data_IF_915631994036
#
_entry.id   IF_915631994036
#
_cell.length_a   1.000
_cell.length_b   1.000
_cell.length_c   1.000
_cell.angle_alpha   90.00
_cell.angle_beta   90.00
_cell.angle_gamma   90.00
#
_symmetry.space_group_name_H-M   'P 1'
#
loop_
_entity.id
_entity.type
_entity.pdbx_description
1 polymer ?
#
# COMPACT_ATOMS: atom_id res chain seq x y z
N UNK A 1 -0.07 5.53 -16.68
CA UNK A 1 -0.11 4.83 -17.77
C UNK A 1 1.06 3.93 -17.76
N UNK A 2 2.17 4.33 -17.37
CA UNK A 2 3.74 4.07 -17.43
C UNK A 2 4.15 2.90 -16.50
N UNK A 3 3.41 3.15 -15.75
CA UNK A 3 4.00 2.06 -14.36
C UNK A 3 3.55 0.40 -14.65
N UNK A 4 2.42 0.61 -15.60
CA UNK A 4 1.45 -0.96 -15.55
C UNK A 4 2.32 -1.52 -16.58
N UNK A 5 2.63 -0.22 -17.47
CA UNK A 5 3.60 -1.25 -18.96
C UNK A 5 4.48 -1.73 -18.49
N UNK A 6 5.69 -0.61 -17.42
CA UNK A 6 7.30 -1.31 -17.01
C UNK A 6 7.17 -2.57 -16.37
N UNK A 7 5.92 -2.51 -15.12
CA UNK A 7 5.87 -4.06 -14.86
C UNK A 7 5.77 -5.06 -15.48
N UNK A 8 4.27 -5.19 -16.19
CA UNK A 8 4.38 -5.84 -17.53
C UNK A 8 5.92 -6.54 -18.39
N UNK A 9 6.38 -5.28 -19.11
CA UNK A 9 7.45 -5.71 -19.54
C UNK A 9 8.82 -6.26 -18.39
N UNK A 10 8.37 -6.01 -17.20
CA UNK A 10 9.46 -6.61 -16.27
C UNK A 10 9.08 -7.94 -15.52
N UNK A 11 8.06 -8.09 -16.14
CA UNK A 11 7.06 -9.79 -16.15
C UNK A 11 6.81 -9.13 -14.58
N UNK A 12 6.88 -8.61 -13.95
CA UNK A 12 6.00 -8.49 -12.75
C UNK A 12 4.57 -8.18 -12.23
N UNK A 13 4.14 -7.70 -11.05
CA UNK A 13 2.47 -7.50 -11.07
C UNK A 13 2.37 -6.80 -9.98
N UNK A 14 1.73 -5.52 -10.76
CA UNK A 14 1.66 -4.10 -9.53
C UNK A 14 0.65 -4.52 -8.34
N UNK A 15 1.46 -5.20 -6.94
CA UNK A 15 0.43 -5.66 -5.87
C UNK A 15 -0.04 -4.54 -4.91
N UNK A 16 0.36 -3.22 -5.21
CA UNK A 16 -0.22 -2.25 -4.04
C UNK A 16 0.61 -1.09 -4.15
N UNK A 17 0.54 -0.15 -3.66
CA UNK A 17 0.71 1.68 -3.71
C UNK A 17 1.30 2.20 -2.34
N UNK A 18 2.77 2.23 -2.14
CA UNK A 18 3.03 3.28 -0.71
C UNK A 18 2.55 4.35 -1.19
N UNK A 19 2.95 5.27 0.38
CA UNK A 19 2.83 6.72 0.22
C UNK A 19 3.37 6.99 2.05
N UNK A 20 3.81 7.61 1.92
CA UNK A 20 3.97 8.35 3.44
C UNK A 20 3.53 9.82 3.88
N UNK A 21 2.79 9.44 5.10
CA UNK A 21 2.54 11.01 5.97
C UNK A 21 3.68 11.62 6.77
N UNK A 22 4.07 12.45 6.83
CA UNK A 22 5.08 13.57 7.53
C UNK A 22 4.21 14.02 8.50
N UNK A 23 3.42 14.05 9.15
CA UNK A 23 2.79 15.02 10.12
C UNK A 23 1.22 14.23 10.69
N UNK A 24 0.79 13.10 9.70
CA UNK A 24 -0.15 12.37 10.55
C UNK A 24 -0.07 10.82 10.27
N UNK A 25 -1.56 10.16 11.32
CA UNK A 25 -1.21 8.82 11.21
C UNK A 25 -0.78 8.22 10.25
N UNK A 26 -0.98 6.98 10.30
CA UNK A 26 -0.01 5.84 8.77
C UNK A 26 -1.69 5.34 8.86
N UNK A 27 -2.89 6.01 8.62
CA UNK A 27 -4.38 5.84 8.24
C UNK A 27 -4.65 6.60 6.64
N UNK A 28 -5.37 5.69 5.83
CA UNK A 28 -6.17 6.26 4.56
C UNK A 28 -7.12 7.54 4.80
N UNK A 29 -6.49 8.02 4.68
CA UNK A 29 -7.64 9.91 4.28
C UNK A 29 -8.49 9.52 3.01
N UNK A 30 -9.54 10.36 3.42
CA UNK A 30 -11.17 10.05 2.40
C UNK A 30 -10.37 10.45 1.00
N UNK A 31 -9.42 10.97 0.66
CA UNK A 31 -8.74 11.39 -1.06
C UNK A 31 -8.02 9.79 -1.28
N UNK A 32 -7.52 9.03 -0.69
CA UNK A 32 -6.48 7.56 -0.81
C UNK A 32 -7.76 7.01 -1.26
N UNK A 33 -9.23 6.82 -0.37
CA UNK A 33 -10.09 5.95 -0.69
C UNK A 33 -10.83 6.15 -1.97
N UNK A 34 -10.72 7.44 -2.19
CA UNK A 34 -11.73 7.64 -3.36
C UNK A 34 -10.70 7.23 -4.55
N UNK A 35 -9.22 7.52 -4.48
CA UNK A 35 -8.21 7.13 -5.16
C UNK A 35 -8.26 4.91 -5.30
N UNK A 36 -7.94 4.68 -4.32
CA UNK A 36 -8.47 3.51 -4.31
C UNK A 36 -9.76 2.79 -5.02
N UNK A 37 -11.06 3.45 -4.98
CA UNK A 37 -12.23 3.37 -5.45
C UNK A 37 -11.65 3.32 -7.30
N UNK A 38 -11.02 4.20 -7.43
CA UNK A 38 -10.56 4.78 -8.74
C UNK A 38 -10.07 3.89 -9.70
N UNK A 39 -9.10 3.58 -9.09
CA UNK A 39 -7.92 3.04 -9.80
C UNK A 39 -7.33 1.20 -9.13
N UNK A 40 -8.24 1.38 -8.20
CA UNK A 40 -8.04 -0.54 -7.90
C UNK A 40 -9.86 -0.89 -7.32
N UNK A 41 -10.98 -1.46 -8.44
CA UNK A 41 -12.01 -1.14 -8.05
C UNK A 41 -12.12 -2.70 -7.89
N UNK A 42 -11.37 -3.64 -7.59
CA UNK A 42 -11.13 -5.28 -7.54
C UNK A 42 -10.84 -4.99 -5.79
N UNK A 43 -10.26 -4.20 -5.49
CA UNK A 43 -9.99 -4.09 -4.01
C UNK A 43 -8.19 -4.83 -3.39
N UNK A 44 -7.22 -5.42 -4.93
CA UNK A 44 -6.30 -6.41 -4.74
C UNK A 44 -5.14 -5.65 -4.27
N UNK A 45 -5.37 -4.29 -4.28
CA UNK A 45 -4.34 -3.24 -3.96
C UNK A 45 -4.21 -3.50 -2.39
N UNK A 46 -2.70 -3.41 -2.02
CA UNK A 46 -2.70 -3.10 -0.75
C UNK A 46 -1.97 -1.87 -0.89
N UNK A 47 -2.39 -1.30 0.35
CA UNK A 47 -2.27 0.47 0.17
C UNK A 47 -1.09 0.53 1.61
N UNK A 48 -0.01 0.91 1.55
CA UNK A 48 1.44 0.87 2.72
C UNK A 48 1.45 2.25 2.54
N UNK A 49 0.90 2.87 3.99
CA UNK A 49 1.08 4.05 4.83
C UNK A 49 1.94 3.71 5.78
N UNK A 50 3.02 4.98 5.65
CA UNK A 50 4.33 5.01 6.56
C UNK A 50 4.02 6.09 7.20
N UNK A 51 3.71 6.75 8.42
CA UNK A 51 4.02 7.61 9.41
C UNK A 51 5.45 7.83 9.79
N UNK A 52 5.89 9.56 9.90
CA UNK A 52 6.91 9.94 10.04
C UNK A 52 6.61 11.08 11.15
N UNK A 53 5.12 11.18 11.40
CA UNK A 53 4.99 11.92 13.07
C UNK A 53 5.58 12.20 13.73
N UNK A 54 6.70 10.58 14.16
CA UNK A 54 7.20 10.39 15.24
C UNK A 54 8.39 9.97 14.83
N UNK A 55 9.15 9.91 15.80
CA UNK A 55 10.98 9.44 15.68
C UNK A 55 11.01 8.15 14.90
N UNK A 56 10.03 7.23 15.57
CA UNK A 56 9.77 5.50 14.96
C UNK A 56 8.97 5.45 14.24
N UNK A 57 9.25 5.53 13.20
CA UNK A 57 8.42 5.20 11.97
C UNK A 57 7.14 4.02 11.29
N UNK A 58 6.07 4.70 11.91
CA UNK A 58 4.98 3.40 12.05
C UNK A 58 4.10 3.17 10.80
N UNK A 59 4.72 2.00 10.17
CA UNK A 59 4.62 1.29 8.79
C UNK A 59 2.39 0.69 9.35
N UNK A 60 1.62 1.21 8.28
CA UNK A 60 0.45 0.29 8.09
C UNK A 60 0.42 -0.21 7.08
N UNK A 61 -0.22 -1.26 6.82
CA UNK A 61 -1.06 -2.00 5.35
C UNK A 61 -2.43 -2.01 5.17
N UNK A 62 -3.12 -1.33 4.23
CA UNK A 62 -4.73 -1.25 4.49
C UNK A 62 -4.72 -1.81 2.89
N UNK A 63 -6.20 -3.04 2.84
CA UNK A 63 -6.74 -2.98 1.83
C UNK A 63 -8.38 -2.02 2.20
N UNK A 64 -8.57 -1.74 0.69
CA UNK A 64 -9.89 -0.68 0.35
C UNK A 64 -10.70 -1.06 -0.57
N UNK A 65 -11.97 -1.90 -0.22
CA UNK A 65 -12.54 -2.27 -1.16
C UNK A 65 -14.24 -1.73 -1.03
N UNK A 66 -14.99 -0.75 -2.12
CA UNK A 66 -16.08 -0.53 -1.65
C UNK A 66 -16.47 0.82 -0.88
N UNK A 67 -15.04 1.22 -0.51
CA UNK A 67 -15.06 2.60 0.99
C UNK A 67 -14.79 1.61 2.14
N UNK A 68 -14.74 0.02 2.63
CA UNK A 68 -14.46 -0.44 3.66
C UNK A 68 -12.76 -0.66 3.49
N UNK A 69 -12.22 -0.35 4.66
CA UNK A 69 -10.69 -0.31 4.89
C UNK A 69 -10.70 -1.23 5.50
N UNK A 70 -9.47 -2.48 5.26
CA UNK A 70 -9.34 -2.83 6.54
C UNK A 70 -7.86 -3.11 6.33
N UNK A 71 -7.19 -3.32 7.53
CA UNK A 71 -6.11 -3.14 7.82
C UNK A 71 -5.72 -4.76 7.69
N UNK A 72 -4.39 -4.60 6.99
CA UNK A 72 -3.21 -6.15 6.99
C UNK A 72 -2.07 -6.01 7.28
N UNK A 73 -1.85 -7.33 8.31
CA UNK A 73 -0.57 -7.55 8.92
C UNK A 73 0.38 -7.31 7.93
N UNK A 74 1.89 -7.25 8.20
CA UNK A 74 2.65 -6.83 7.16
C UNK A 74 3.97 -7.77 8.04
N UNK A 75 4.12 -8.53 7.99
CA UNK A 75 5.37 -9.75 8.85
C UNK A 75 6.67 -9.28 7.83
N UNK A 76 7.61 -9.06 8.32
CA UNK A 76 9.07 -9.00 7.70
C UNK A 76 9.33 -10.18 7.84
N UNK A 77 10.07 -11.02 6.84
CA UNK A 77 10.47 -12.02 6.48
C UNK A 77 12.22 -11.61 6.59
N UNK A 78 13.21 -11.88 7.82
CA UNK A 78 14.25 -12.02 7.44
C UNK A 78 14.95 -13.20 6.44
N UNK A 79 15.21 -12.58 5.40
CA UNK A 79 15.92 -13.08 4.30
C UNK A 79 16.99 -14.01 4.48
N UNK A 80 16.68 -15.42 4.89
CA UNK A 80 17.57 -16.31 5.30
C UNK A 80 17.20 -17.45 4.03
N UNK A 81 16.67 -17.59 2.71
CA UNK A 81 16.55 -18.27 1.68
C UNK A 81 17.82 -19.34 1.99
N UNK A 82 17.86 -20.20 2.46
CA UNK A 82 18.64 -21.59 2.17
C UNK A 82 17.63 -22.47 1.69
N UNK A 83 18.03 -22.51 0.23
CA UNK A 83 16.62 -23.00 -0.54
C UNK A 83 17.22 -23.15 -2.13
#
# INVERSE_FOLDING_TARGET
LDVERIVDEAGAVLVGVMHSHTHTPAYPSPTDVADAARFDPLGIWVFIIVSLEYPDPALRAFRILDGDITKVEVVVEDGSGSG
#
